data_IF_166848971169
#
_entry.id   IF_166848971169
#
_cell.length_a   1.000
_cell.length_b   1.000
_cell.length_c   1.000
_cell.angle_alpha   90.00
_cell.angle_beta   90.00
_cell.angle_gamma   90.00
#
_symmetry.space_group_name_H-M   'P 1'
#
loop_
_entity.id
_entity.type
_entity.pdbx_description
1 polymer ?
#
# COMPACT_ATOMS: atom_id res chain seq x y z
N UNK A 1 -26.22 42.75 21.53
CA UNK A 1 -25.00 42.17 22.23
C UNK A 1 -25.98 40.83 22.73
N UNK A 2 -27.39 40.20 23.25
CA UNK A 2 -27.56 39.05 23.16
C UNK A 2 -27.42 38.23 21.94
N UNK A 3 -27.72 38.60 21.22
CA UNK A 3 -28.12 38.18 19.50
C UNK A 3 -26.15 37.07 18.75
N UNK A 4 -25.05 38.28 18.89
CA UNK A 4 -23.88 37.91 18.75
C UNK A 4 -23.34 36.93 19.94
N UNK A 5 -23.47 37.06 21.32
CA UNK A 5 -23.56 35.88 22.32
C UNK A 5 -24.10 34.49 21.39
N UNK A 6 -25.26 34.39 20.99
CA UNK A 6 -26.17 33.31 20.22
C UNK A 6 -25.64 32.92 19.03
N UNK A 7 -25.34 33.69 18.27
CA UNK A 7 -24.10 33.20 17.16
C UNK A 7 -22.99 32.67 17.32
N UNK A 8 -22.27 33.39 18.29
CA UNK A 8 -20.80 32.65 18.94
C UNK A 8 -21.23 31.42 19.54
N UNK A 9 -22.28 31.08 20.66
CA UNK A 9 -22.45 29.40 20.80
C UNK A 9 -23.11 28.47 19.76
N UNK A 10 -23.43 29.15 18.40
CA UNK A 10 -23.70 28.07 17.46
C UNK A 10 -22.55 28.07 16.54
N UNK A 11 -21.50 28.57 16.05
CA UNK A 11 -19.92 28.71 16.09
C UNK A 11 -19.39 27.45 16.76
N UNK A 12 -19.42 27.68 17.72
CA UNK A 12 -18.21 26.81 19.03
C UNK A 12 -19.19 25.66 18.94
N UNK A 13 -20.25 24.84 18.70
CA UNK A 13 -20.98 23.39 18.16
C UNK A 13 -20.50 23.31 17.13
N UNK A 14 -20.46 23.77 16.33
CA UNK A 14 -20.10 22.89 14.95
C UNK A 14 -18.70 23.13 14.55
N UNK A 15 -17.76 23.69 15.37
CA UNK A 15 -16.61 22.71 16.06
C UNK A 15 -15.66 21.89 16.36
N UNK A 16 -16.99 21.02 17.20
CA UNK A 16 -16.64 20.46 17.87
C UNK A 16 -16.84 18.10 17.50
N UNK A 17 -17.14 18.36 16.13
CA UNK A 17 -17.64 17.10 15.33
C UNK A 17 -16.21 16.69 14.60
N UNK A 18 -15.29 17.26 14.84
CA UNK A 18 -13.82 16.60 14.14
C UNK A 18 -13.39 15.77 14.46
N UNK A 19 -13.89 15.18 15.45
CA UNK A 19 -13.44 13.67 15.91
C UNK A 19 -14.29 12.75 16.26
N UNK A 20 -14.77 12.37 15.45
CA UNK A 20 -15.81 11.06 15.31
C UNK A 20 -15.48 9.93 14.06
N UNK A 21 -14.46 10.31 13.78
CA UNK A 21 -13.90 9.50 12.88
C UNK A 21 -13.26 7.86 12.72
N UNK A 22 -13.68 7.03 13.14
CA UNK A 22 -13.80 5.49 13.71
C UNK A 22 -12.59 5.30 12.74
N UNK A 23 -11.22 5.14 13.60
CA UNK A 23 -10.31 4.91 11.88
C UNK A 23 -10.16 3.44 12.13
N UNK A 24 -10.63 2.53 12.88
CA UNK A 24 -10.78 1.39 12.60
C UNK A 24 -11.23 0.43 11.09
N UNK A 25 -10.07 0.06 10.46
CA UNK A 25 -10.00 -0.38 9.10
C UNK A 25 -10.43 -2.07 8.82
N UNK A 26 -11.41 -2.69 8.28
CA UNK A 26 -11.45 -4.08 8.88
C UNK A 26 -10.62 -4.39 7.55
N UNK A 27 -9.45 -5.36 8.09
CA UNK A 27 -8.50 -5.69 7.87
C UNK A 27 -8.88 -6.52 5.72
N UNK A 28 -10.26 -7.59 6.04
CA UNK A 28 -11.08 -8.07 4.87
C UNK A 28 -11.36 -7.03 3.46
N UNK A 29 -12.17 -5.96 4.09
CA UNK A 29 -12.79 -4.68 3.60
C UNK A 29 -11.75 -4.38 2.89
N UNK A 30 -10.35 -3.79 3.19
CA UNK A 30 -9.38 -3.08 2.93
C UNK A 30 -8.41 -4.26 2.12
N UNK A 31 -8.61 -5.06 2.41
CA UNK A 31 -7.98 -6.37 1.57
C UNK A 31 -8.80 -6.42 0.08
N UNK A 32 -10.26 -6.69 0.03
CA UNK A 32 -10.93 -6.44 -0.90
C UNK A 32 -10.60 -5.05 -1.97
N UNK A 33 -10.74 -3.72 -1.17
CA UNK A 33 -10.68 -3.21 -2.00
C UNK A 33 -8.93 -2.71 -2.52
N UNK A 34 -7.83 -3.22 -1.97
CA UNK A 34 -6.57 -3.21 -2.17
C UNK A 34 -7.01 -4.01 -3.71
N UNK A 35 -7.08 -5.35 -4.21
CA UNK A 35 -7.20 -6.41 -4.85
C UNK A 35 -7.60 -5.35 -6.03
N UNK A 36 -9.35 -4.82 -6.22
CA UNK A 36 -9.70 -4.29 -7.54
C UNK A 36 -8.55 -3.34 -7.50
N UNK A 37 -8.17 -2.33 -6.98
CA UNK A 37 -7.09 -1.46 -7.20
C UNK A 37 -5.88 -2.39 -7.84
N UNK A 38 -5.41 -3.25 -7.51
CA UNK A 38 -4.23 -4.06 -7.87
C UNK A 38 -4.64 -4.14 -9.32
N UNK A 39 -5.78 -5.49 -9.58
CA UNK A 39 -6.49 -5.43 -11.03
C UNK A 39 -6.81 -4.52 -12.36
N UNK A 40 -7.16 -3.64 -11.13
CA UNK A 40 -7.10 -2.00 -12.17
C UNK A 40 -5.98 -1.75 -12.69
N UNK A 41 -4.90 -1.57 -11.69
CA UNK A 41 -3.76 -1.19 -12.27
C UNK A 41 -3.11 -1.99 -13.29
N UNK A 42 -3.00 -3.15 -12.97
CA UNK A 42 -2.45 -3.96 -13.74
C UNK A 42 -3.21 -4.12 -15.50
N UNK A 43 -4.45 -4.18 -15.06
CA UNK A 43 -5.16 -3.84 -16.59
C UNK A 43 -4.44 -2.67 -17.29
N UNK A 44 -4.96 -2.02 -17.06
CA UNK A 44 -4.51 -0.15 -17.23
C UNK A 44 -2.88 -0.18 -17.69
N UNK A 45 -2.12 -0.64 -16.58
CA UNK A 45 -0.67 -0.90 -17.37
C UNK A 45 -0.37 -2.30 -18.14
N UNK A 46 -1.06 -2.88 -18.76
CA UNK A 46 -1.21 -4.29 -19.66
C UNK A 46 0.24 -4.93 -18.84
N UNK A 47 -0.41 -5.49 -17.34
CA UNK A 47 0.48 -6.26 -16.41
C UNK A 47 0.31 -7.51 -16.80
N UNK A 48 0.69 -8.59 -17.22
CA UNK A 48 0.30 -10.06 -16.88
C UNK A 48 0.96 -11.00 -15.53
N UNK A 49 0.23 -10.75 -14.76
CA UNK A 49 0.80 -10.97 -13.55
C UNK A 49 -0.13 -12.12 -13.11
N UNK A 50 0.39 -13.05 -12.37
CA UNK A 50 -0.27 -14.25 -11.14
C UNK A 50 -0.41 -14.53 -9.66
N UNK A 51 -1.65 -14.43 -9.66
CA UNK A 51 -2.49 -14.17 -8.44
C UNK A 51 -1.96 -15.08 -7.54
N UNK A 52 -1.25 -15.20 -6.69
CA UNK A 52 -0.90 -16.23 -5.44
C UNK A 52 -1.47 -16.58 -4.57
N UNK A 53 -1.49 -17.45 -3.97
CA UNK A 53 -2.94 -17.88 -2.81
C UNK A 53 -2.73 -16.98 -1.56
N UNK A 54 -1.63 -16.29 -1.64
CA UNK A 54 -1.37 -15.21 -0.18
C UNK A 54 -2.13 -14.05 -0.58
N UNK A 55 -2.50 -13.92 -1.85
CA UNK A 55 -2.76 -12.34 -2.80
C UNK A 55 -2.16 -11.71 -3.14
N UNK A 56 -0.77 -12.22 -3.00
CA UNK A 56 0.14 -11.22 -3.59
C UNK A 56 0.26 -11.76 -5.50
N UNK A 57 0.34 -10.44 -6.17
CA UNK A 57 0.21 -10.84 -7.33
C UNK A 57 1.94 -10.48 -8.22
N UNK A 58 2.56 -11.11 -8.91
CA UNK A 58 3.82 -11.52 -9.52
C UNK A 58 3.76 -11.90 -10.39
N UNK A 59 4.81 -11.23 -11.85
CA UNK A 59 5.21 -11.54 -13.53
C UNK A 59 6.88 -11.85 -13.07
N UNK A 60 6.76 -13.31 -13.88
CA UNK A 60 8.42 -13.44 -13.84
C UNK A 60 8.94 -12.71 -15.33
N UNK A 61 9.22 -11.91 -15.03
CA UNK A 61 10.22 -11.24 -16.20
C UNK A 61 11.57 -12.07 -16.89
N UNK A 62 12.22 -12.56 -16.15
CA UNK A 62 13.24 -13.45 -16.43
C UNK A 62 13.79 -14.37 -15.33
N UNK A 63 13.42 -15.51 -16.25
CA UNK A 63 13.89 -16.72 -14.86
C UNK A 63 15.12 -17.15 -14.46
N UNK A 64 15.43 -16.89 -13.13
CA UNK A 64 16.87 -17.73 -13.03
C UNK A 64 16.83 -19.11 -13.21
N UNK A 65 18.47 -19.58 -13.43
CA UNK A 65 19.24 -20.55 -13.38
C UNK A 65 19.19 -21.69 -12.06
N UNK A 66 18.99 -20.56 -10.65
CA UNK A 66 19.37 -20.87 -9.67
C UNK A 66 18.80 -22.30 -9.49
N UNK A 67 19.41 -23.44 -8.65
CA UNK A 67 18.46 -24.49 -8.01
C UNK A 67 18.48 -24.33 -6.23
N UNK A 68 18.52 -23.06 -5.45
CA UNK A 68 18.26 -22.76 -4.56
C UNK A 68 17.19 -23.16 -3.78
N UNK A 69 16.89 -24.15 -3.36
CA UNK A 69 15.82 -24.05 -2.01
C UNK A 69 15.79 -22.48 -0.90
N UNK A 70 15.20 -21.90 -1.20
CA UNK A 70 14.46 -20.50 -0.17
C UNK A 70 13.69 -20.87 0.98
N UNK A 71 14.65 -21.20 2.52
CA UNK A 71 13.81 -20.73 4.03
C UNK A 71 13.66 -19.49 4.44
N UNK A 72 12.89 -19.54 5.31
CA UNK A 72 13.00 -17.99 6.21
C UNK A 72 14.26 -17.78 6.86
N UNK A 73 15.18 -18.36 6.57
CA UNK A 73 16.43 -18.18 7.06
C UNK A 73 17.25 -17.88 6.25
N UNK A 74 17.07 -18.04 5.26
CA UNK A 74 18.01 -17.96 4.01
C UNK A 74 18.37 -16.47 3.58
N UNK A 75 19.25 -15.24 4.02
CA UNK A 75 19.30 -14.50 3.30
C UNK A 75 19.42 -14.13 1.69
N UNK A 76 19.02 -13.28 1.24
CA UNK A 76 18.71 -12.68 0.14
C UNK A 76 18.95 -11.38 -0.15
N UNK A 77 20.34 -11.39 -1.41
CA UNK A 77 20.50 -9.83 -1.95
C UNK A 77 19.45 -9.56 -2.70
N UNK A 78 19.34 -8.54 -3.03
CA UNK A 78 18.54 -8.00 -4.05
C UNK A 78 18.53 -6.42 -4.83
N UNK A 79 18.56 -6.03 -5.84
CA UNK A 79 18.98 -4.67 -6.31
C UNK A 79 17.30 -4.38 -6.82
N UNK A 80 16.68 -4.21 -6.26
CA UNK A 80 15.18 -3.23 -6.47
C UNK A 80 15.08 -2.03 -6.54
N UNK A 81 13.43 -1.72 -7.09
CA UNK A 81 12.99 -0.39 -6.73
C UNK A 81 11.98 -0.45 -6.70
N UNK A 82 11.27 0.07 -5.20
CA UNK A 82 9.94 0.18 -4.79
C UNK A 82 8.98 1.10 -4.93
N UNK A 83 8.23 1.20 -5.78
CA UNK A 83 7.41 2.42 -6.28
C UNK A 83 5.85 2.13 -5.51
N UNK A 84 5.20 3.03 -5.54
CA UNK A 84 3.58 3.47 -5.05
C UNK A 84 2.87 2.92 -6.70
N UNK A 85 1.63 2.86 -6.42
CA UNK A 85 0.93 2.91 -7.95
C UNK A 85 0.69 4.13 -8.77
N UNK A 86 0.93 5.14 -7.84
CA UNK A 86 1.33 6.61 -8.67
C UNK A 86 2.50 6.60 -9.23
N UNK A 87 3.40 5.44 -9.49
CA UNK A 87 4.82 5.34 -9.99
C UNK A 87 5.69 6.25 -9.01
N UNK A 88 5.48 6.77 -7.73
CA UNK A 88 6.74 7.71 -7.50
C UNK A 88 7.47 6.68 -6.65
N UNK A 89 8.72 7.03 -6.97
CA UNK A 89 9.60 5.91 -5.71
C UNK A 89 9.94 6.29 -4.55
N UNK A 90 9.32 5.24 -3.34
CA UNK A 90 9.84 5.50 -1.89
C UNK A 90 10.79 4.78 -1.57
N UNK A 91 11.44 3.72 -2.01
CA UNK A 91 12.75 3.41 -1.93
C UNK A 91 13.47 2.47 -2.81
N UNK A 92 14.37 2.14 -2.91
CA UNK A 92 15.18 1.94 -4.05
C UNK A 92 17.08 1.44 -3.16
N UNK A 93 17.36 0.40 -3.81
CA UNK A 93 18.84 -0.05 -4.27
C UNK A 93 19.67 1.10 -4.39
N UNK A 94 20.93 1.56 -4.00
CA UNK A 94 21.60 2.51 -4.45
C UNK A 94 22.75 1.78 -5.65
N UNK A 95 24.16 1.68 -5.14
CA UNK A 95 24.98 1.35 -5.87
C UNK A 95 25.17 -0.44 -5.84
N UNK A 96 24.70 -1.18 -4.13
CA UNK A 96 25.12 -2.32 -4.05
C UNK A 96 23.51 -2.49 -3.46
N UNK A 97 23.54 -4.23 -4.27
CA UNK A 97 22.90 -5.07 -3.92
C UNK A 97 22.54 -5.06 -1.66
N UNK A 98 21.24 -4.97 -1.56
CA UNK A 98 20.76 -4.91 0.13
C UNK A 98 20.43 -6.44 0.06
N UNK A 99 20.64 -6.63 1.50
CA UNK A 99 20.88 -8.21 2.32
C UNK A 99 19.46 -7.74 2.74
N UNK A 100 18.85 -9.20 3.18
CA UNK A 100 18.03 -8.92 3.18
C UNK A 100 17.49 -10.73 4.54
N UNK A 101 17.49 -10.84 5.52
CA UNK A 101 17.07 -11.72 5.95
C UNK A 101 15.45 -11.92 6.69
#
# INVERSE_FOLDING_TARGET
MKIHLLLFSIVMVLGLSSCLKDDYVDPTVQAQKDDAIIVKFLTDNKISAIKHSSGLYYQIIQSGAGNITYSANTTVTSNYTGRLLSGQVFDKSTTQPLAFK
#
